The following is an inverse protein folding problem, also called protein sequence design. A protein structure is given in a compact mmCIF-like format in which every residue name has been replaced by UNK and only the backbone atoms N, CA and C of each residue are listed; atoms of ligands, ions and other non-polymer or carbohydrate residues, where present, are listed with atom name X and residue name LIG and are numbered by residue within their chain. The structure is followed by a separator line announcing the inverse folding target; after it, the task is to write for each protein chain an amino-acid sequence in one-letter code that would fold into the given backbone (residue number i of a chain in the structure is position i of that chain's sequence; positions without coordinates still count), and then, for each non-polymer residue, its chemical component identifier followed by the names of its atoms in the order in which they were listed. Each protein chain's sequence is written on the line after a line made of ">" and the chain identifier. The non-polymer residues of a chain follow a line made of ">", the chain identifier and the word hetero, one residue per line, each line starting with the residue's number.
data_IF_902323051361
#
_entry.id   IF_902323051361
#
_cell.length_a   1.000
_cell.length_b   1.000
_cell.length_c   1.000
_cell.angle_alpha   90.00
_cell.angle_beta   90.00
_cell.angle_gamma   90.00
#
_symmetry.space_group_name_H-M   'P 1'
#
loop_
_entity.id
_entity.type
_entity.pdbx_description
1 polymer ?
#
# COMPACT_ATOMS: atom_id res chain seq x y z
N UNK A 1 16.39 -60.25 50.45
CA UNK A 1 16.32 -59.53 49.86
C UNK A 1 15.84 -58.97 49.61
N UNK A 2 16.27 -57.75 48.42
CA UNK A 2 16.10 -57.07 48.44
C UNK A 2 16.24 -56.23 48.10
N UNK A 3 16.02 -55.99 47.58
CA UNK A 3 15.81 -55.17 47.00
C UNK A 3 16.11 -53.92 46.53
N UNK A 4 16.17 -53.51 45.97
CA UNK A 4 15.93 -52.36 45.75
C UNK A 4 16.45 -51.75 44.91
N UNK A 5 16.08 -50.88 44.54
CA UNK A 5 15.97 -49.99 44.00
C UNK A 5 15.84 -49.36 43.64
N UNK A 6 16.00 -49.23 43.18
CA UNK A 6 16.11 -47.95 42.96
C UNK A 6 16.33 -47.23 42.04
N UNK A 7 15.43 -46.88 41.95
CA UNK A 7 14.85 -46.49 41.14
C UNK A 7 15.62 -45.09 41.04
N UNK A 8 15.80 -44.89 40.53
CA UNK A 8 16.37 -43.64 40.30
C UNK A 8 16.11 -43.09 38.81
N UNK A 9 15.06 -42.73 39.12
CA UNK A 9 14.57 -41.91 38.61
C UNK A 9 15.24 -40.73 38.29
N UNK A 10 15.37 -40.74 37.30
CA UNK A 10 16.30 -39.91 36.91
C UNK A 10 15.65 -39.34 36.23
N UNK A 11 15.47 -38.54 36.57
CA UNK A 11 14.43 -37.25 36.36
C UNK A 11 15.21 -36.80 35.10
N UNK A 12 14.97 -36.67 34.54
CA UNK A 12 15.01 -35.75 33.58
C UNK A 12 15.60 -34.33 33.15
N UNK A 13 15.63 -34.28 33.67
CA UNK A 13 15.41 -32.95 33.76
C UNK A 13 15.69 -32.13 32.53
N UNK A 14 15.42 -31.11 32.87
CA UNK A 14 15.21 -30.04 31.99
C UNK A 14 16.74 -29.20 32.94
N UNK A 15 17.55 -29.08 31.80
CA UNK A 15 18.90 -27.87 32.33
C UNK A 15 17.59 -26.57 32.75
N UNK A 16 17.25 -26.13 33.90
CA UNK A 16 16.90 -24.59 33.89
C UNK A 16 17.56 -23.76 33.37
N UNK A 17 18.70 -23.78 33.33
CA UNK A 17 19.30 -22.32 32.80
C UNK A 17 19.04 -22.41 31.03
N UNK A 18 18.88 -23.81 30.52
CA UNK A 18 18.66 -24.05 29.20
C UNK A 18 17.81 -23.39 28.90
N UNK A 19 16.24 -23.77 29.73
CA UNK A 19 15.17 -22.76 29.58
C UNK A 19 15.05 -21.24 29.94
N UNK A 20 16.01 -20.97 30.66
CA UNK A 20 16.04 -19.29 31.17
C UNK A 20 16.13 -18.72 29.66
N UNK A 21 17.12 -19.20 29.06
CA UNK A 21 18.02 -18.78 27.94
C UNK A 21 16.98 -18.84 26.92
N UNK A 22 16.43 -19.94 26.71
CA UNK A 22 15.29 -19.97 25.59
C UNK A 22 14.06 -18.73 25.96
N UNK A 23 13.80 -18.77 27.13
CA UNK A 23 13.12 -17.54 27.05
C UNK A 23 13.16 -16.24 27.05
N UNK A 24 14.72 -16.08 27.16
CA UNK A 24 15.06 -14.94 26.65
C UNK A 24 15.55 -14.63 25.59
N UNK A 25 16.04 -15.71 24.70
CA UNK A 25 15.83 -15.11 23.60
C UNK A 25 14.64 -15.20 23.01
N UNK A 26 13.21 -15.98 22.86
CA UNK A 26 12.04 -15.59 21.99
C UNK A 26 11.71 -14.11 22.63
N UNK A 27 12.19 -13.76 24.26
CA UNK A 27 11.62 -11.93 24.60
C UNK A 27 12.15 -11.04 23.55
N UNK A 28 13.56 -11.49 23.38
CA UNK A 28 14.17 -10.33 22.53
C UNK A 28 14.01 -10.29 20.51
N UNK A 29 13.57 -11.40 20.60
CA UNK A 29 13.05 -12.08 19.20
C UNK A 29 11.66 -11.38 19.44
N UNK A 30 10.90 -11.52 20.30
CA UNK A 30 9.73 -10.49 19.71
C UNK A 30 9.49 -8.91 20.44
N UNK A 31 10.71 -8.58 21.41
CA UNK A 31 10.60 -6.50 20.79
C UNK A 31 11.61 -6.21 19.90
N UNK A 32 11.92 -7.34 19.20
CA UNK A 32 12.77 -6.74 17.50
C UNK A 32 11.40 -6.68 16.79
N UNK A 33 10.61 -7.51 16.71
CA UNK A 33 9.60 -7.99 15.48
C UNK A 33 8.81 -6.43 15.78
N UNK A 34 8.25 -6.40 17.40
CA UNK A 34 7.36 -5.29 17.33
C UNK A 34 8.16 -3.63 17.25
N UNK A 35 9.44 -3.65 17.51
CA UNK A 35 9.98 -2.96 16.89
C UNK A 35 9.80 -1.92 15.35
N UNK A 36 10.12 -3.39 14.88
CA UNK A 36 10.46 -3.17 13.60
C UNK A 36 8.75 -3.02 13.20
N UNK A 37 7.78 -3.45 13.51
CA UNK A 37 6.62 -3.12 12.74
C UNK A 37 6.22 -1.78 13.82
N UNK A 38 6.45 -1.16 14.87
CA UNK A 38 6.32 0.07 14.94
C UNK A 38 7.06 0.99 14.06
N UNK A 39 8.23 0.77 13.63
CA UNK A 39 8.73 1.51 12.47
C UNK A 39 8.02 1.51 11.05
N UNK A 40 7.87 0.11 10.82
CA UNK A 40 6.88 0.08 9.71
C UNK A 40 5.84 1.08 9.71
N UNK A 41 4.56 1.40 10.39
CA UNK A 41 3.95 1.87 10.98
C UNK A 41 3.67 3.37 10.93
N UNK A 42 4.86 3.75 12.07
CA UNK A 42 5.35 5.21 11.55
C UNK A 42 5.72 5.38 10.26
N UNK A 43 6.27 4.64 9.23
CA UNK A 43 6.68 4.63 7.89
C UNK A 43 5.59 5.01 7.06
N UNK A 44 4.87 4.26 7.00
CA UNK A 44 3.20 4.36 6.12
C UNK A 44 2.59 5.48 6.32
N UNK A 45 2.49 5.82 7.73
CA UNK A 45 1.73 6.81 8.46
C UNK A 45 2.47 7.92 8.22
N UNK A 46 3.56 8.39 8.39
CA UNK A 46 4.41 9.65 8.67
C UNK A 46 5.25 9.73 7.32
N UNK A 47 5.85 9.36 6.96
CA UNK A 47 7.05 9.13 5.71
C UNK A 47 6.84 9.08 4.17
N UNK A 48 5.97 7.84 4.10
CA UNK A 48 5.04 7.55 2.87
C UNK A 48 4.74 8.44 1.89
N UNK A 49 3.83 9.09 2.91
CA UNK A 49 2.57 10.26 2.43
C UNK A 49 3.32 11.39 1.94
N UNK A 50 4.52 11.53 2.30
CA UNK A 50 5.01 13.03 1.37
C UNK A 50 6.03 12.49 -0.14
N UNK A 51 5.77 11.20 -0.26
CA UNK A 51 6.09 11.28 -1.43
C UNK A 51 4.96 11.16 -2.44
N UNK A 52 3.90 11.64 -1.93
CA UNK A 52 2.69 11.76 -3.05
C UNK A 52 2.65 12.84 -3.95
N UNK A 53 2.07 12.28 -5.04
CA UNK A 53 2.18 13.33 -6.37
C UNK A 53 1.29 15.51 -5.49
N UNK A 54 0.07 14.66 -4.91
CA UNK A 54 -0.72 15.29 -4.07
C UNK A 54 -0.28 15.14 -2.08
N UNK A 55 -0.30 16.48 -1.26
CA UNK A 55 -0.39 16.21 -0.01
C UNK A 55 -1.46 15.96 0.63
N UNK A 56 -1.03 14.41 0.94
CA UNK A 56 -1.95 13.74 1.85
C UNK A 56 -2.27 14.28 3.27
N UNK A 57 -3.67 14.98 3.80
CA UNK A 57 -3.45 15.40 5.52
C UNK A 57 -3.28 14.12 6.05
N UNK A 58 -2.92 14.62 7.42
CA UNK A 58 -2.89 13.41 8.76
C UNK A 58 -4.33 13.34 8.80
N UNK A 59 -4.81 11.80 9.06
CA UNK A 59 -5.48 11.45 9.72
C UNK A 59 -6.34 10.80 8.31
N UNK A 60 -5.99 11.30 7.32
CA UNK A 60 -6.74 10.23 6.29
C UNK A 60 -6.32 8.45 6.32
N UNK A 61 -7.49 8.19 5.85
CA UNK A 61 -7.75 6.40 6.12
C UNK A 61 -6.66 5.95 5.52
N UNK A 62 -5.90 4.81 6.07
CA UNK A 62 -4.56 4.31 5.61
C UNK A 62 -5.40 2.69 5.09
N UNK A 63 -5.12 2.09 4.00
CA UNK A 63 -5.52 0.85 3.99
C UNK A 63 -4.06 -0.07 2.76
N UNK A 64 -3.94 -1.09 3.83
CA UNK A 64 -2.44 -1.85 2.88
C UNK A 64 -2.87 -3.08 2.99
N UNK A 65 -2.70 -3.36 1.82
CA UNK A 65 -2.75 -4.64 0.98
C UNK A 65 -1.89 -5.17 -0.05
N UNK A 66 -1.86 -6.65 -0.03
CA UNK A 66 -1.34 -7.35 -0.58
C UNK A 66 -2.03 -8.03 -1.75
N UNK A 67 -1.36 -7.55 -3.22
CA UNK A 67 -2.62 -7.61 -4.05
C UNK A 67 -2.17 -8.79 -4.75
N UNK A 68 -3.52 -9.97 -5.21
CA UNK A 68 -3.21 -11.17 -5.57
C UNK A 68 -2.25 -11.18 -7.07
N UNK A 69 -1.76 -9.82 -7.49
CA UNK A 69 -0.40 -10.30 -8.74
C UNK A 69 0.65 -10.35 -8.08
N UNK A 70 0.81 -9.94 -6.76
CA UNK A 70 2.01 -10.39 -6.30
C UNK A 70 2.79 -9.05 -5.95
N UNK A 71 1.93 -7.67 -5.52
CA UNK A 71 2.63 -5.91 -5.28
C UNK A 71 1.65 -5.81 -4.51
N UNK A 72 2.47 -4.93 -3.27
CA UNK A 72 1.81 -4.56 -2.37
C UNK A 72 1.26 -3.15 -3.18
N UNK A 73 0.32 -2.54 -1.99
CA UNK A 73 -0.74 -1.73 -2.67
C UNK A 73 -1.37 -0.59 -1.25
N UNK A 74 -0.86 0.45 -0.79
CA UNK A 74 -0.80 1.03 0.31
C UNK A 74 -1.83 2.31 -0.42
N UNK A 75 -3.15 2.49 0.44
CA UNK A 75 -4.19 3.71 -0.35
C UNK A 75 -4.47 4.32 0.48
N UNK A 76 -4.45 5.47 0.43
CA UNK A 76 -4.85 6.86 1.39
C UNK A 76 -6.03 7.54 0.84
N UNK A 77 -7.06 7.54 1.70
CA UNK A 77 -8.62 8.46 1.33
C UNK A 77 -8.52 9.40 2.35
N UNK A 78 -8.93 10.25 1.73
CA UNK A 78 -9.41 11.56 2.96
C UNK A 78 -10.73 12.41 2.20
N UNK A 79 -11.39 12.87 2.44
CA UNK A 79 -12.12 14.05 2.17
C UNK A 79 -12.08 15.26 2.22
N UNK A 80 -12.31 16.02 1.09
CA UNK A 80 -12.17 17.70 1.45
C UNK A 80 -12.76 18.27 0.07
N UNK A 81 -14.10 19.36 1.08
CA UNK A 81 -15.10 19.44 0.21
C UNK A 81 -15.89 18.75 -0.15
N UNK A 82 -16.50 18.53 -1.50
CA UNK A 82 -16.87 17.21 -2.10
C UNK A 82 -16.28 16.19 -2.79
N UNK A 83 -15.30 16.35 -2.40
CA UNK A 83 -14.45 15.28 -3.77
C UNK A 83 -13.92 14.57 -2.04
N UNK A 84 -14.00 12.99 -2.61
CA UNK A 84 -13.24 12.01 -1.78
C UNK A 84 -11.80 11.80 -2.55
N UNK A 85 -10.72 12.14 -2.39
CA UNK A 85 -9.22 11.72 -2.77
C UNK A 85 -8.71 10.33 -2.60
N UNK A 86 -8.29 9.92 -2.85
CA UNK A 86 -7.47 8.64 -2.95
C UNK A 86 -6.17 8.54 -3.72
N UNK A 87 -5.04 8.38 -2.73
CA UNK A 87 -3.97 8.62 -3.04
C UNK A 87 -3.34 7.05 -2.84
N UNK A 88 -2.89 6.06 -4.01
CA UNK A 88 -2.46 5.36 -4.26
C UNK A 88 -0.64 4.84 -3.97
N UNK A 89 -0.22 4.06 -3.64
CA UNK A 89 1.47 3.53 -3.85
C UNK A 89 0.76 2.46 -4.37
N UNK A 90 1.46 1.77 -5.41
CA UNK A 90 1.97 0.45 -6.06
C UNK A 90 2.89 -0.05 -5.86
N UNK A 91 3.89 -0.78 -5.53
CA UNK A 91 5.14 -1.91 -5.37
C UNK A 91 4.77 -2.33 -6.94
N UNK A 92 6.03 -2.13 -7.44
CA UNK A 92 6.23 -2.49 -8.78
C UNK A 92 5.73 -4.05 -8.91
N UNK A 93 4.87 -3.90 -10.42
CA UNK A 93 4.67 -5.52 -10.61
C UNK A 93 5.51 -6.35 -10.75
N UNK A 94 5.72 -7.53 -10.98
CA UNK A 94 6.53 -8.38 -11.15
C UNK A 94 7.48 -8.82 -12.13
N UNK A 95 5.70 -8.18 -13.53
CA UNK A 95 6.34 -8.43 -15.14
C UNK A 95 6.71 -7.29 -15.28
N UNK A 96 6.52 -6.01 -14.47
CA UNK A 96 6.49 -4.75 -15.06
C UNK A 96 8.53 -4.27 -15.49
N UNK A 97 8.52 -4.07 -15.77
CA UNK A 97 10.30 -3.19 -16.30
C UNK A 97 10.98 -2.58 -15.00
N UNK A 98 11.99 -3.15 -14.56
CA UNK A 98 12.50 -2.87 -13.47
C UNK A 98 12.79 -1.35 -13.41
N UNK A 99 12.48 -0.72 -14.65
CA UNK A 99 12.85 1.08 -14.61
C UNK A 99 11.90 1.74 -14.71
N UNK A 100 10.61 1.37 -14.13
CA UNK A 100 9.26 1.45 -13.75
C UNK A 100 9.61 2.07 -12.15
N UNK A 101 9.75 0.98 -11.45
CA UNK A 101 9.74 1.84 -10.03
C UNK A 101 8.30 1.16 -9.41
N UNK A 102 8.38 1.81 -8.39
CA UNK A 102 7.28 1.63 -7.69
C UNK A 102 6.46 3.11 -8.14
N UNK A 103 5.40 2.98 -8.08
CA UNK A 103 4.29 4.05 -8.61
C UNK A 103 3.18 4.56 -7.65
N UNK A 104 2.62 5.93 -7.82
CA UNK A 104 1.66 6.68 -7.41
C UNK A 104 0.76 6.92 -8.61
N UNK A 105 -0.52 6.60 -8.36
CA UNK A 105 -1.95 6.97 -8.92
C UNK A 105 -2.58 7.52 -7.80
N UNK A 106 -3.49 8.92 -8.76
CA UNK A 106 -4.44 9.65 -7.72
C UNK A 106 -5.27 9.56 -8.40
N UNK A 107 -6.76 9.29 -7.42
CA UNK A 107 -7.93 9.61 -8.10
C UNK A 107 -8.51 11.22 -7.15
N UNK A 108 -9.78 11.38 -7.84
CA UNK A 108 -10.72 12.15 -6.90
C UNK A 108 -12.52 11.42 -7.48
N UNK A 109 -13.45 11.54 -6.66
CA UNK A 109 -14.57 11.36 -7.02
C UNK A 109 -15.33 12.70 -6.18
N UNK A 110 -16.30 12.70 -6.95
CA UNK A 110 -17.43 13.31 -6.51
C UNK A 110 -18.20 12.45 -6.48
N UNK A 111 -19.69 12.37 -5.57
CA UNK A 111 -21.09 11.42 -5.71
C UNK A 111 -22.01 11.83 -6.23
N UNK A 112 -22.68 10.89 -6.59
CA UNK A 112 -23.84 11.68 -7.31
C UNK A 112 -25.36 12.12 -6.42
N UNK A 113 -26.01 13.11 -6.77
CA UNK A 113 -26.67 13.61 -5.88
C UNK A 113 -28.14 13.57 -6.65
N UNK A 114 -28.87 13.13 -6.13
CA UNK A 114 -30.58 12.84 -6.36
C UNK A 114 -30.77 12.13 -7.37
N UNK A 115 -32.12 11.67 -7.79
CA UNK A 115 -32.84 11.37 -9.19
C UNK A 115 -33.54 12.34 -9.81
N UNK A 116 -33.78 11.74 -11.16
CA UNK A 116 -34.41 12.52 -12.45
C UNK A 116 -33.54 13.45 -13.15
N UNK A 117 -34.13 14.35 -13.59
CA UNK A 117 -33.38 15.35 -14.73
C UNK A 117 -32.61 16.10 -14.21
N UNK A 118 -32.22 16.72 -12.83
CA UNK A 118 -31.38 17.28 -12.54
C UNK A 118 -30.56 17.14 -11.18
N UNK A 119 -30.55 15.43 -11.23
CA UNK A 119 -29.66 14.43 -10.97
C UNK A 119 -28.60 15.06 -11.31
N UNK A 120 -27.05 14.93 -10.04
CA UNK A 120 -25.89 14.95 -10.25
C UNK A 120 -25.13 13.26 -10.58
N UNK A 121 -24.54 13.28 -11.66
CA UNK A 121 -24.12 11.94 -11.93
C UNK A 121 -22.88 12.03 -10.68
N UNK A 122 -22.70 10.42 -10.20
CA UNK A 122 -21.07 10.37 -9.97
C UNK A 122 -19.85 10.51 -10.92
N UNK A 123 -18.85 11.32 -10.19
CA UNK A 123 -17.33 11.35 -11.42
C UNK A 123 -16.35 11.10 -10.65
N UNK A 124 -15.75 10.14 -11.01
CA UNK A 124 -14.27 9.90 -10.81
C UNK A 124 -13.53 10.44 -11.55
N UNK A 125 -12.38 10.98 -11.15
CA UNK A 125 -11.60 11.17 -12.33
C UNK A 125 -10.18 11.00 -11.89
N UNK A 126 -8.88 11.10 -12.84
CA UNK A 126 -7.41 10.95 -12.43
C UNK A 126 -6.57 11.77 -12.56
N UNK A 127 -5.61 12.11 -11.57
CA UNK A 127 -4.67 13.21 -11.68
C UNK A 127 -3.65 12.54 -12.90
N UNK A 128 -3.28 13.54 -13.67
CA UNK A 128 -2.29 13.43 -14.37
C UNK A 128 -1.69 14.40 -14.66
N UNK A 129 0.15 14.38 -14.53
CA UNK A 129 0.91 15.35 -15.00
C UNK A 129 2.35 15.58 -14.75
N UNK A 130 3.31 16.06 -15.16
CA UNK A 130 4.90 16.20 -14.71
C UNK A 130 5.37 15.92 -13.52
N UNK A 131 4.74 17.09 -12.88
CA UNK A 131 5.74 17.46 -11.95
C UNK A 131 4.32 17.62 -10.26
N UNK A 132 5.60 16.95 -9.32
CA UNK A 132 4.59 17.07 -8.11
C UNK A 132 4.48 18.64 -8.12
N UNK A 133 3.03 18.88 -7.56
CA UNK A 133 2.47 20.08 -7.36
C UNK A 133 2.63 20.67 -7.80
N UNK A 134 2.59 20.68 -9.24
CA UNK A 134 2.52 21.54 -10.51
C UNK A 134 1.11 21.33 -11.02
N UNK A 135 1.18 21.96 -12.37
CA UNK A 135 0.02 22.48 -13.10
C UNK A 135 -0.53 20.60 -13.53
N UNK A 136 -1.74 20.39 -12.69
CA UNK A 136 -2.14 19.11 -13.31
C UNK A 136 -3.63 19.05 -13.45
N UNK A 137 -4.06 18.03 -14.55
CA UNK A 137 -4.99 17.85 -14.65
C UNK A 137 -5.90 16.72 -14.02
N UNK A 138 -6.85 17.16 -13.95
CA UNK A 138 -8.11 16.08 -13.63
C UNK A 138 -8.83 15.44 -14.78
N UNK A 139 -8.75 14.01 -15.56
CA UNK A 139 -9.17 13.53 -16.57
C UNK A 139 -10.31 12.55 -15.94
N UNK A 140 -11.56 12.03 -16.62
CA UNK A 140 -12.36 11.08 -16.42
C UNK A 140 -11.73 9.59 -16.27
N UNK A 141 -11.86 9.10 -15.29
CA UNK A 141 -11.59 7.86 -15.32
C UNK A 141 -11.94 6.92 -16.20
N UNK A 142 -13.29 6.99 -17.20
CA UNK A 142 -13.46 5.96 -17.91
C UNK A 142 -12.26 6.56 -19.30
N UNK A 143 -12.14 7.51 -19.64
CA UNK A 143 -10.85 7.85 -20.42
C UNK A 143 -9.68 7.19 -20.03
N UNK A 144 -9.28 7.16 -18.87
CA UNK A 144 -8.30 6.38 -17.81
C UNK A 144 -8.17 5.00 -18.61
N UNK A 145 -9.31 4.19 -17.97
CA UNK A 145 -9.48 2.67 -18.36
C UNK A 145 -9.39 2.42 -19.50
N UNK A 146 -10.13 3.31 -20.18
CA UNK A 146 -9.88 3.21 -22.21
C UNK A 146 -8.54 3.36 -22.68
N UNK A 147 -7.54 3.47 -22.05
CA UNK A 147 -6.24 3.78 -22.40
C UNK A 147 -5.75 2.39 -21.63
N UNK A 148 -5.74 2.07 -20.17
CA UNK A 148 -5.29 1.13 -20.11
C UNK A 148 -5.35 0.07 -20.86
N UNK A 149 -6.99 -0.44 -20.85
CA UNK A 149 -7.20 -1.38 -21.94
C UNK A 149 -6.56 -1.55 -23.65
N UNK A 150 -6.60 -0.64 -23.85
CA UNK A 150 -5.67 -0.05 -25.35
C UNK A 150 -4.04 -0.53 -25.32
N UNK A 151 -3.51 -0.52 -24.20
CA UNK A 151 -2.44 -0.04 -23.49
C UNK A 151 -1.98 -1.92 -23.32
N UNK A 152 -3.05 -2.38 -22.67
CA UNK A 152 -2.75 -4.10 -22.61
C UNK A 152 -2.80 -4.83 -23.93
N UNK A 153 -3.82 -4.27 -25.31
CA UNK A 153 -4.23 -4.96 -25.96
C UNK A 153 -2.95 -4.73 -27.26
N UNK A 154 -2.27 -3.79 -27.07
CA UNK A 154 -1.25 -3.16 -28.07
C UNK A 154 -2.10 -2.12 -28.74
N UNK A 155 -3.23 -1.37 -28.83
CA UNK A 155 -3.69 -0.83 -29.54
C UNK A 155 -3.85 0.86 -28.99
N UNK A 156 -3.07 0.99 -27.85
CA UNK A 156 -2.78 2.48 -27.22
C UNK A 156 -2.05 3.47 -28.37
N UNK A 157 -3.04 4.66 -28.32
CA UNK A 157 -2.54 5.92 -29.38
C UNK A 157 -1.00 6.52 -28.49
N UNK A 158 -0.19 7.29 -28.97
CA UNK A 158 0.72 7.72 -28.32
C UNK A 158 0.37 8.82 -27.28
N UNK A 159 -0.89 9.34 -27.58
CA UNK A 159 -2.05 10.39 -26.35
C UNK A 159 -2.09 9.42 -25.28
N UNK A 160 -2.54 8.08 -25.57
CA UNK A 160 -3.15 7.34 -24.42
C UNK A 160 -1.82 6.96 -23.49
N UNK A 161 -0.49 6.60 -24.49
CA UNK A 161 0.74 6.09 -23.91
C UNK A 161 1.08 7.34 -23.04
N UNK A 162 1.05 8.74 -23.11
CA UNK A 162 1.74 9.62 -22.78
C UNK A 162 0.60 9.82 -21.41
N UNK A 163 -0.40 10.10 -21.35
CA UNK A 163 -1.29 9.69 -20.52
C UNK A 163 -1.07 9.35 -19.18
N UNK A 164 -1.16 7.77 -19.84
CA UNK A 164 -1.07 6.51 -18.67
C UNK A 164 0.58 7.27 -18.38
N UNK A 165 1.22 7.38 -18.76
CA UNK A 165 2.89 7.64 -18.07
C UNK A 165 3.01 9.00 -16.98
N UNK A 166 1.99 9.62 -18.24
CA UNK A 166 1.78 11.15 -16.02
C UNK A 166 0.37 10.79 -15.45
N UNK A 167 -0.03 10.02 -15.18
CA UNK A 167 -0.85 9.18 -14.39
C UNK A 167 -0.28 8.26 -13.69
N UNK A 168 0.81 7.50 -13.70
CA UNK A 168 1.60 6.65 -12.93
C UNK A 168 3.00 7.58 -12.62
N UNK A 169 2.53 8.40 -11.27
CA UNK A 169 3.68 8.61 -11.04
C UNK A 169 5.10 8.05 -10.28
N UNK A 170 6.04 8.52 -10.62
CA UNK A 170 6.99 8.18 -10.45
C UNK A 170 7.02 7.33 -8.79
N UNK A 171 7.47 6.91 -7.79
CA UNK A 171 7.88 7.37 -6.46
C UNK A 171 9.31 6.79 -6.40
N UNK A 172 9.74 7.59 -5.35
CA UNK A 172 11.40 7.48 -4.69
C UNK A 172 11.59 6.41 -3.87
N UNK A 173 10.57 6.25 -3.10
CA UNK A 173 9.93 5.41 -2.34
C UNK A 173 9.57 3.66 -2.30
#
# INVERSE_FOLDING_TARGET
>A
MHSSNTGRGTGCGTNPQSTIDEIKEETVSDEVERDREKREIDYIKNELPKDSPIKIPQGAKITDQQKDAGYRQIKYQWKRGEYKYTSRWHQRTPNAPVNQGNTWVVERKIDGIGNGPNARRKVVEVLIGKYKNGNNKWINKEKWLAAVRANRNGTATEAQKEMLKNGHWKSEK
#
